data_IF_838289262360
#
_entry.id   IF_838289262360
#
_cell.length_a   1.000
_cell.length_b   1.000
_cell.length_c   1.000
_cell.angle_alpha   90.00
_cell.angle_beta   90.00
_cell.angle_gamma   90.00
#
_symmetry.space_group_name_H-M   'P 1'
#
loop_
_entity.id
_entity.type
_entity.pdbx_description
1 polymer ?
#
# COMPACT_ATOMS: atom_id res chain seq x y z
N UNK A 1 18.24 18.83 1.47
CA UNK A 1 17.65 19.20 2.25
C UNK A 1 17.31 21.03 2.56
N UNK A 2 16.85 21.65 1.50
CA UNK A 2 16.66 22.78 1.18
C UNK A 2 15.43 22.85 2.24
N UNK A 3 16.27 23.84 3.65
CA UNK A 3 15.20 23.61 4.18
C UNK A 3 13.93 24.31 4.15
N UNK A 4 12.77 23.01 5.04
CA UNK A 4 11.21 23.56 4.59
C UNK A 4 10.71 24.90 4.55
N UNK A 5 11.47 25.69 5.17
CA UNK A 5 11.05 27.24 5.46
C UNK A 5 11.05 27.87 4.22
N UNK A 6 12.42 27.65 3.74
CA UNK A 6 12.70 27.78 2.28
C UNK A 6 11.85 27.94 1.02
N UNK A 7 11.33 26.61 1.21
CA UNK A 7 10.28 26.30 -0.13
C UNK A 7 8.58 26.99 0.38
N UNK A 8 8.39 27.12 1.46
CA UNK A 8 7.40 27.45 1.40
C UNK A 8 6.93 29.38 1.69
N UNK A 9 7.89 29.79 2.07
CA UNK A 9 8.06 31.38 2.04
C UNK A 9 8.00 32.12 0.56
N UNK A 10 7.70 31.14 -0.33
CA UNK A 10 7.74 31.44 -1.97
C UNK A 10 5.73 31.25 -2.53
N UNK A 11 5.29 31.10 -1.14
CA UNK A 11 3.67 30.76 -1.25
C UNK A 11 2.72 32.15 -1.39
N UNK A 12 1.79 32.18 -1.98
CA UNK A 12 0.90 33.53 -2.17
C UNK A 12 0.18 33.56 -0.84
N UNK A 13 0.00 34.81 -0.17
CA UNK A 13 -0.22 35.56 1.21
C UNK A 13 -1.52 34.93 1.23
N UNK A 14 -2.47 34.44 0.65
CA UNK A 14 -3.55 33.83 1.09
C UNK A 14 -3.81 32.12 0.91
N UNK A 15 -2.56 31.54 0.57
CA UNK A 15 -2.52 30.03 0.01
C UNK A 15 -2.75 29.78 1.72
N UNK A 16 -3.78 28.50 1.48
CA UNK A 16 -4.40 27.99 2.73
C UNK A 16 -3.37 27.41 3.73
N UNK A 17 -2.20 27.11 3.65
CA UNK A 17 -0.79 26.44 4.38
C UNK A 17 -0.22 27.69 5.09
N UNK A 18 -0.13 28.73 5.15
CA UNK A 18 0.12 29.49 5.77
C UNK A 18 0.13 29.40 7.39
N UNK A 19 -1.16 29.09 7.64
CA UNK A 19 -1.85 29.25 8.71
C UNK A 19 -1.19 27.81 9.25
N UNK A 20 -0.73 26.79 8.52
CA UNK A 20 -0.10 25.48 9.26
C UNK A 20 1.88 26.44 9.62
N UNK A 21 1.86 27.21 9.29
CA UNK A 21 3.65 28.29 9.87
C UNK A 21 3.11 28.53 11.20
N UNK A 22 2.32 29.06 11.67
CA UNK A 22 2.37 29.65 12.97
C UNK A 22 1.67 28.21 13.56
N UNK A 23 1.38 27.46 13.38
CA UNK A 23 1.75 26.01 14.40
C UNK A 23 2.94 26.33 15.72
N UNK A 24 2.53 26.02 16.95
CA UNK A 24 3.24 25.84 17.89
C UNK A 24 4.44 24.91 17.43
N UNK A 25 5.58 24.77 18.00
CA UNK A 25 6.57 23.91 17.77
C UNK A 25 6.51 22.86 18.25
N UNK A 26 5.49 22.74 19.48
CA UNK A 26 5.60 21.92 20.47
C UNK A 26 5.05 21.00 19.68
N UNK A 27 3.71 20.47 18.94
CA UNK A 27 2.98 20.15 17.78
C UNK A 27 3.80 19.41 16.69
N UNK A 28 4.81 20.00 16.61
CA UNK A 28 5.46 19.74 15.33
C UNK A 28 6.54 18.81 16.10
N UNK A 29 7.37 18.72 17.03
CA UNK A 29 7.72 17.97 17.38
C UNK A 29 7.42 16.89 18.30
N UNK A 30 6.33 17.17 18.93
CA UNK A 30 5.08 15.79 18.93
C UNK A 30 5.28 14.98 18.00
N UNK A 31 4.57 15.32 17.25
CA UNK A 31 4.44 14.37 15.33
C UNK A 31 6.26 13.92 14.97
N UNK A 32 7.06 14.96 15.20
CA UNK A 32 8.25 13.86 14.99
C UNK A 32 8.69 12.75 15.86
N UNK A 33 8.47 13.04 17.25
CA UNK A 33 8.35 12.70 18.25
C UNK A 33 7.95 11.08 17.88
N UNK A 34 6.58 10.91 17.40
CA UNK A 34 6.09 9.57 17.26
C UNK A 34 7.07 9.08 15.70
N UNK A 35 7.58 9.42 15.09
CA UNK A 35 8.55 8.62 14.25
C UNK A 35 8.77 7.35 14.34
N UNK A 36 9.46 7.10 15.41
CA UNK A 36 10.32 5.60 16.01
C UNK A 36 8.71 4.95 15.60
N UNK A 37 8.06 5.02 16.47
CA UNK A 37 6.32 4.22 16.98
C UNK A 37 6.13 3.40 15.84
N UNK A 38 5.98 4.21 14.74
CA UNK A 38 5.57 4.09 12.93
C UNK A 38 6.46 3.41 12.02
N UNK A 39 7.57 3.95 12.50
CA UNK A 39 8.76 3.09 12.10
C UNK A 39 9.04 1.66 12.57
N UNK A 40 8.68 1.63 13.78
CA UNK A 40 8.60 -0.19 14.21
C UNK A 40 7.77 -0.43 13.98
N UNK A 41 6.12 -0.11 13.70
CA UNK A 41 5.10 -0.60 12.88
C UNK A 41 4.95 -1.24 11.60
N UNK A 42 6.11 0.18 10.72
CA UNK A 42 6.14 -0.74 9.08
C UNK A 42 7.49 -1.63 9.38
N UNK A 43 8.43 -1.83 9.79
CA UNK A 43 9.14 -2.79 10.12
C UNK A 43 8.27 -4.26 10.15
N UNK A 44 7.70 -4.57 11.48
CA UNK A 44 6.88 -5.25 11.66
C UNK A 44 5.88 -6.08 10.65
N UNK A 45 5.27 -5.13 9.94
CA UNK A 45 4.38 -5.73 8.88
C UNK A 45 5.38 -6.25 7.38
N UNK A 46 6.44 -5.07 7.28
CA UNK A 46 7.08 -5.26 6.25
C UNK A 46 7.66 -6.92 6.60
N UNK A 47 8.42 -7.31 7.52
CA UNK A 47 8.77 -8.67 7.49
C UNK A 47 8.18 -9.52 7.94
N UNK A 48 6.55 -9.24 8.13
CA UNK A 48 5.74 -9.83 8.25
C UNK A 48 5.57 -10.53 6.36
N UNK A 49 5.07 -9.48 5.45
CA UNK A 49 4.96 -9.79 4.38
C UNK A 49 6.05 -10.30 3.59
N UNK A 50 7.42 -10.02 3.86
CA UNK A 50 8.72 -10.42 3.57
C UNK A 50 8.76 -12.06 3.26
N UNK A 51 8.32 -12.40 4.94
CA UNK A 51 7.91 -13.57 5.47
C UNK A 51 7.30 -14.77 4.30
N UNK A 52 6.09 -14.11 4.01
CA UNK A 52 4.58 -14.76 3.42
C UNK A 52 5.81 -14.72 1.83
N UNK A 53 6.25 -13.90 1.50
CA UNK A 53 6.90 -13.64 -0.01
C UNK A 53 7.81 -14.82 0.01
N UNK A 54 8.78 -15.13 0.87
CA UNK A 54 10.03 -16.06 1.28
C UNK A 54 8.96 -17.79 1.07
N UNK A 55 8.14 -17.99 1.84
CA UNK A 55 7.27 -18.74 2.00
C UNK A 55 7.23 -19.34 0.80
N UNK A 56 6.55 -18.60 -0.02
CA UNK A 56 6.13 -18.81 -1.24
C UNK A 56 6.92 -19.21 -2.28
N UNK A 57 7.87 -18.17 -2.58
CA UNK A 57 9.25 -18.97 -3.15
C UNK A 57 9.73 -19.88 -2.55
N UNK A 58 9.43 -20.55 -1.68
CA UNK A 58 10.20 -21.79 -1.45
C UNK A 58 9.23 -22.86 -1.75
N UNK A 59 7.72 -22.92 -1.58
CA UNK A 59 6.58 -24.06 -1.35
C UNK A 59 5.98 -24.04 -2.85
N UNK A 60 6.03 -23.22 -3.32
CA UNK A 60 5.60 -22.78 -5.09
C UNK A 60 6.02 -21.96 -6.24
N UNK A 61 7.90 -22.05 -6.08
CA UNK A 61 8.47 -21.07 -7.14
C UNK A 61 7.95 -20.17 -7.69
N UNK A 62 6.95 -19.39 -6.78
CA UNK A 62 6.55 -17.84 -7.02
C UNK A 62 6.38 -17.37 -6.10
N UNK A 63 6.90 -15.78 -6.41
CA UNK A 63 6.99 -14.69 -5.68
C UNK A 63 5.83 -13.59 -5.69
N UNK A 64 4.69 -14.20 -4.76
CA UNK A 64 3.75 -13.07 -5.03
C UNK A 64 4.04 -11.28 -5.23
N UNK A 65 4.93 -11.09 -4.26
CA UNK A 65 5.30 -9.68 -4.52
C UNK A 65 6.67 -9.34 -4.82
N UNK A 66 6.27 -8.20 -5.92
CA UNK A 66 7.15 -7.82 -7.02
C UNK A 66 7.76 -6.77 -5.94
N UNK A 67 7.48 -6.11 -5.02
CA UNK A 67 8.51 -4.93 -4.68
C UNK A 67 7.30 -4.52 -3.26
N UNK A 68 7.99 -3.59 -2.28
CA UNK A 68 7.21 -2.96 -1.41
C UNK A 68 8.17 -1.72 -0.99
N UNK A 69 7.24 -0.59 -1.14
CA UNK A 69 7.71 0.54 -0.42
C UNK A 69 6.78 1.33 1.02
N UNK A 70 7.89 1.44 1.51
CA UNK A 70 6.73 2.11 2.81
C UNK A 70 7.46 3.38 3.03
N UNK A 71 6.41 4.60 3.51
CA UNK A 71 6.19 5.60 4.23
C UNK A 71 6.25 6.07 5.80
N UNK A 72 6.19 6.89 5.74
CA UNK A 72 5.05 7.85 7.27
C UNK A 72 5.22 9.16 6.29
N UNK A 73 3.65 9.34 6.61
CA UNK A 73 3.68 10.58 6.39
C UNK A 73 3.78 11.97 6.61
N UNK A 74 4.24 13.03 6.22
CA UNK A 74 4.97 13.94 6.45
C UNK A 74 3.81 14.74 7.81
N UNK A 75 4.42 15.55 8.78
CA UNK A 75 3.70 16.28 9.61
C UNK A 75 2.79 17.38 9.08
N UNK A 76 3.42 17.66 8.02
CA UNK A 76 2.24 18.54 7.24
C UNK A 76 0.89 18.07 6.58
N UNK A 77 1.35 16.72 5.97
CA UNK A 77 0.42 16.11 5.36
C UNK A 77 -0.77 15.50 6.55
N UNK A 78 -0.49 15.38 7.41
CA UNK A 78 -1.06 14.75 9.20
C UNK A 78 -2.14 16.02 9.02
N UNK A 79 -1.13 17.13 9.42
CA UNK A 79 -1.86 18.30 9.96
C UNK A 79 -2.93 18.65 8.88
N UNK A 80 -2.94 18.69 7.01
CA UNK A 80 -3.63 18.90 6.17
C UNK A 80 -5.13 18.10 6.25
N UNK A 81 -4.91 16.75 6.70
CA UNK A 81 -5.69 15.65 6.60
C UNK A 81 -6.68 15.53 7.89
N UNK A 82 -6.05 15.88 8.93
CA UNK A 82 -6.64 16.47 10.34
C UNK A 82 -8.11 17.95 9.93
N UNK A 83 -7.34 18.78 9.18
CA UNK A 83 -8.20 20.03 8.84
C UNK A 83 -9.29 20.07 7.94
N UNK A 84 -8.92 18.59 6.70
CA UNK A 84 -10.01 18.49 5.99
C UNK A 84 -11.26 17.77 6.36
N UNK A 85 -11.01 17.20 7.75
CA UNK A 85 -11.95 16.49 8.46
C UNK A 85 -12.22 17.14 9.92
N UNK A 86 -11.98 18.52 9.80
CA UNK A 86 -12.56 19.55 11.01
C UNK A 86 -12.48 18.81 12.53
N UNK A 87 -11.25 17.98 12.55
CA UNK A 87 -11.07 17.49 13.63
C UNK A 87 -9.71 18.17 14.47
N UNK A 88 -9.86 18.44 15.94
CA UNK A 88 -8.83 19.47 16.65
C UNK A 88 -7.73 18.87 16.32
N UNK A 89 -6.18 19.56 16.18
CA UNK A 89 -5.16 19.30 16.09
C UNK A 89 -4.61 18.93 17.53
N UNK A 90 -4.87 18.03 18.17
CA UNK A 90 -4.48 17.06 18.80
C UNK A 90 -3.30 15.89 19.14
N UNK A 91 -2.53 15.51 19.56
CA UNK A 91 -1.88 14.02 19.74
C UNK A 91 -2.49 12.75 19.78
N UNK A 92 -3.60 12.96 20.64
CA UNK A 92 -5.09 12.24 21.18
C UNK A 92 -5.54 12.00 19.98
N UNK A 93 -5.85 13.09 18.90
CA UNK A 93 -6.82 12.80 17.92
C UNK A 93 -5.82 12.46 16.22
N UNK A 94 -4.49 12.82 16.34
CA UNK A 94 -3.86 12.27 15.56
C UNK A 94 -3.89 10.85 15.47
N UNK A 95 -3.17 10.26 16.51
CA UNK A 95 -3.18 9.01 16.49
C UNK A 95 -4.70 7.85 16.75
N UNK A 96 -5.64 8.70 16.97
CA UNK A 96 -7.18 8.13 16.96
C UNK A 96 -7.53 8.05 15.01
N UNK A 97 -7.61 9.17 15.02
CA UNK A 97 -8.20 9.61 13.52
C UNK A 97 -7.37 9.35 12.26
N UNK A 98 -6.13 9.53 12.35
CA UNK A 98 -5.11 9.41 10.95
C UNK A 98 -4.55 7.88 10.99
N UNK A 99 -5.48 7.09 10.36
CA UNK A 99 -4.77 5.54 10.48
C UNK A 99 -3.81 5.20 9.45
N UNK A 100 -3.35 6.38 8.12
CA UNK A 100 -2.56 6.18 7.55
C UNK A 100 -0.89 6.91 7.86
N UNK A 101 -0.53 7.29 8.95
CA UNK A 101 0.12 7.37 9.09
C UNK A 101 1.94 6.74 8.75
N UNK A 102 1.69 5.51 9.19
CA UNK A 102 2.52 4.32 8.59
C UNK A 102 1.75 3.80 7.23
N UNK A 103 2.18 3.66 5.63
CA UNK A 103 1.93 3.02 4.90
C UNK A 103 2.66 2.59 4.42
N UNK A 104 1.94 1.12 4.16
CA UNK A 104 3.33 0.46 3.04
C UNK A 104 1.96 0.23 1.80
N UNK A 105 3.26 0.13 0.71
CA UNK A 105 2.35 -0.23 -0.66
C UNK A 105 3.16 -1.62 -0.98
N UNK A 106 2.17 -2.54 -1.31
CA UNK A 106 2.55 -3.68 -1.94
C UNK A 106 2.10 -3.90 -3.52
N UNK A 107 3.39 -4.13 -4.09
CA UNK A 107 3.16 -4.36 -5.43
C UNK A 107 3.08 -5.87 -6.01
N UNK A 108 2.01 -6.67 -6.60
CA UNK A 108 2.15 -8.07 -6.52
C UNK A 108 2.38 -8.38 -8.28
N UNK A 109 2.37 -9.45 -8.61
CA UNK A 109 2.74 -9.51 -9.74
C UNK A 109 1.31 -9.84 -10.60
N UNK A 110 0.43 -10.41 -9.58
CA UNK A 110 -0.87 -10.76 -10.09
C UNK A 110 -2.57 -10.42 -9.16
N UNK A 111 -3.57 -10.01 -9.67
CA UNK A 111 -4.58 -10.20 -9.03
C UNK A 111 -5.26 -10.80 -7.50
N UNK A 112 -5.05 -12.06 -7.86
CA UNK A 112 -4.82 -13.33 -6.79
C UNK A 112 -3.79 -13.18 -5.97
N UNK A 113 -2.37 -12.69 -6.07
CA UNK A 113 -1.65 -12.79 -5.02
C UNK A 113 -2.01 -12.12 -4.19
N UNK A 114 -2.81 -10.72 -4.22
CA UNK A 114 -3.35 -9.36 -3.61
C UNK A 114 -3.99 -10.30 -3.17
N UNK A 115 -4.94 -11.21 -3.11
CA UNK A 115 -6.15 -11.34 -1.95
C UNK A 115 -5.31 -12.89 -0.97
N UNK A 116 -4.39 -12.93 -1.67
CA UNK A 116 -3.87 -14.06 -1.09
C UNK A 116 -3.09 -13.94 0.19
N UNK A 117 -2.47 -12.46 -0.03
CA UNK A 117 -1.20 -11.75 1.11
C UNK A 117 -2.17 -11.66 1.79
N UNK A 118 -3.37 -10.50 1.60
CA UNK A 118 -4.57 -9.94 2.40
C UNK A 118 -4.90 -11.14 3.37
N UNK A 119 -5.19 -12.24 2.81
CA UNK A 119 -6.04 -13.11 3.48
C UNK A 119 -4.43 -13.95 4.57
N UNK A 120 -3.32 -14.17 4.33
CA UNK A 120 -2.22 -14.27 5.07
C UNK A 120 -2.15 -13.54 6.37
N UNK A 121 -1.80 -12.22 5.52
CA UNK A 121 -1.59 -10.95 7.16
C UNK A 121 -2.63 -10.79 7.60
N UNK A 122 -3.93 -10.94 7.62
CA UNK A 122 -4.72 -10.77 8.37
C UNK A 122 -4.87 -11.99 9.07
N UNK A 123 -4.63 -13.38 8.87
CA UNK A 123 -4.82 -14.46 9.79
C UNK A 123 -3.43 -14.67 10.40
N UNK A 124 -2.93 -13.61 10.94
CA UNK A 124 -1.65 -13.79 12.20
C UNK A 124 -2.28 -13.15 13.31
N UNK A 125 -2.28 -14.22 14.20
CA UNK A 125 -2.35 -13.89 15.94
C UNK A 125 -2.61 -12.41 16.35
N UNK A 126 -1.26 -11.90 16.16
CA UNK A 126 -0.66 -10.36 16.66
C UNK A 126 -1.44 -9.21 16.23
N UNK A 127 -1.96 -9.74 14.75
CA UNK A 127 -2.37 -8.48 13.68
C UNK A 127 -4.35 -8.36 13.90
N UNK A 128 -4.34 -7.18 14.38
CA UNK A 128 -5.65 -6.74 14.57
C UNK A 128 -5.74 -5.85 13.16
N UNK A 129 -7.25 -6.69 12.44
CA UNK A 129 -7.84 -5.86 10.80
C UNK A 129 -8.62 -5.28 11.42
N UNK A 130 -8.61 -3.08 11.15
CA UNK A 130 -9.78 -2.72 11.65
C UNK A 130 -10.45 -2.42 10.46
N UNK A 131 -10.55 -1.97 8.98
CA UNK A 131 -10.95 -1.73 7.86
C UNK A 131 -10.08 -2.29 6.24
N UNK A 132 -11.13 -2.94 5.87
CA UNK A 132 -11.03 -3.35 4.16
C UNK A 132 -11.98 -2.17 3.48
N UNK A 133 -11.00 -1.47 2.29
CA UNK A 133 -11.67 -1.02 0.84
C UNK A 133 -11.64 -1.79 -0.20
N UNK A 134 -12.05 -2.45 -0.70
CA UNK A 134 -11.66 -3.21 -2.12
C UNK A 134 -12.36 -2.45 -3.39
N UNK A 135 -11.03 -1.29 -3.65
CA UNK A 135 -11.26 -1.05 -4.77
C UNK A 135 -11.23 -1.60 -6.16
N UNK A 136 -10.39 -2.64 -5.93
CA UNK A 136 -10.50 -3.77 -7.30
C UNK A 136 -11.92 -4.12 -8.06
N UNK A 137 -12.59 -4.65 -6.81
CA UNK A 137 -14.29 -5.23 -7.29
C UNK A 137 -14.82 -3.63 -7.04
N UNK A 138 -14.23 -2.67 -6.37
CA UNK A 138 -15.52 -1.70 -6.74
C UNK A 138 -14.49 -0.30 -7.09
N UNK A 139 -14.25 -0.18 -8.22
CA UNK A 139 -13.51 0.67 -8.54
C UNK A 139 -13.78 2.17 -8.43
N UNK A 140 -12.77 3.01 -8.06
CA UNK A 140 -13.64 4.84 -8.30
C UNK A 140 -14.01 5.00 -9.41
N UNK A 141 -14.83 6.41 -9.25
CA UNK A 141 -15.30 6.80 -10.42
C UNK A 141 -13.86 6.82 -11.92
N UNK A 142 -13.00 7.39 -11.20
CA UNK A 142 -11.74 7.62 -11.65
C UNK A 142 -11.06 6.67 -12.53
N UNK A 143 -11.68 5.38 -12.34
CA UNK A 143 -10.65 3.91 -12.08
C UNK A 143 -9.42 3.42 -11.24
N UNK A 144 -9.73 4.60 -10.55
CA UNK A 144 -8.55 3.93 -9.45
C UNK A 144 -8.90 2.68 -9.13
N UNK A 145 -8.13 1.31 -8.88
CA UNK A 145 -7.88 0.23 -8.05
C UNK A 145 -6.83 -0.05 -7.34
N UNK A 146 -7.21 -0.53 -5.94
CA UNK A 146 -6.30 -1.36 -5.04
C UNK A 146 -6.40 -2.02 -4.32
N UNK A 147 -6.13 -3.10 -3.35
CA UNK A 147 -7.12 -3.49 -2.22
C UNK A 147 -6.21 -2.63 -0.80
N UNK A 148 -7.06 -1.86 -0.22
CA UNK A 148 -6.80 -1.01 0.93
C UNK A 148 -7.44 -1.84 2.31
N UNK A 149 -6.04 -2.21 3.46
CA UNK A 149 -6.74 -2.67 4.67
C UNK A 149 -5.88 -2.10 6.01
N UNK A 150 -6.39 -1.45 6.44
CA UNK A 150 -5.84 -0.82 7.94
C UNK A 150 -5.78 -2.02 8.87
N UNK A 151 -4.55 -2.15 9.67
CA UNK A 151 -4.15 -3.42 10.50
C UNK A 151 -3.51 -2.80 11.53
N UNK A 152 -3.62 -2.94 13.08
CA UNK A 152 -2.71 -2.60 14.56
C UNK A 152 -1.70 -3.68 14.55
N UNK A 153 -0.58 -3.46 14.68
CA UNK A 153 0.72 -4.47 14.67
C UNK A 153 0.95 -3.97 16.82
N UNK A 154 1.57 -4.77 17.01
CA UNK A 154 2.17 -4.20 18.06
C UNK A 154 3.66 -3.85 18.25
N UNK A 155 4.09 -3.14 18.28
CA UNK A 155 5.33 -2.50 18.68
C UNK A 155 5.80 -2.34 19.96
N UNK A 156 7.12 -2.67 20.71
CA UNK A 156 7.43 -2.89 21.63
C UNK A 156 8.21 -1.45 21.58
N UNK A 157 8.60 -0.91 23.15
CA UNK A 157 9.17 0.28 22.69
C UNK A 157 9.93 0.53 24.29
N UNK A 158 10.86 1.24 24.67
CA UNK A 158 11.12 1.18 25.46
C UNK A 158 10.34 1.46 27.00
N UNK A 159 9.33 2.13 26.69
CA UNK A 159 8.55 3.00 27.68
C UNK A 159 7.18 1.84 27.47
N UNK A 160 6.85 0.81 26.90
CA UNK A 160 5.88 -0.53 26.95
C UNK A 160 5.53 -0.81 24.85
N UNK A 161 4.46 -1.57 24.82
CA UNK A 161 3.93 -2.29 23.95
C UNK A 161 2.64 -1.06 23.51
N UNK A 162 2.55 -0.97 22.15
CA UNK A 162 1.47 -0.10 21.29
C UNK A 162 0.89 -0.55 20.36
N UNK A 163 -0.68 -0.78 20.22
CA UNK A 163 -0.67 -1.15 18.60
C UNK A 163 -0.65 -0.15 18.21
N UNK A 164 0.08 0.10 16.64
CA UNK A 164 0.31 1.14 15.85
C UNK A 164 -0.88 0.30 14.64
N UNK A 165 -1.54 1.55 14.08
CA UNK A 165 -2.21 1.13 13.01
C UNK A 165 -1.20 1.53 11.36
N UNK A 166 -1.55 0.77 10.73
CA UNK A 166 -0.33 0.59 9.19
C UNK A 166 -1.39 0.29 8.37
N UNK A 167 -1.46 1.14 7.45
CA UNK A 167 -2.24 1.63 6.00
C UNK A 167 -1.25 0.54 5.06
N UNK A 168 -2.17 -0.68 4.65
CA UNK A 168 -1.32 -1.60 3.42
C UNK A 168 -2.65 -1.31 2.33
N UNK A 169 -1.36 -0.52 1.41
CA UNK A 169 -2.03 -0.85 0.07
C UNK A 169 -1.59 -1.79 -1.05
N UNK A 170 -2.19 -2.82 -1.47
CA UNK A 170 -1.66 -3.90 -2.11
C UNK A 170 -2.36 -3.46 -3.73
N UNK A 171 -1.58 -3.70 -4.78
CA UNK A 171 -1.63 -3.54 -6.31
C UNK A 171 -0.71 -4.59 -6.84
N UNK A 172 -1.66 -4.15 -8.28
CA UNK A 172 -1.21 -5.00 -9.62
C UNK A 172 0.30 -3.89 -10.17
N UNK A 173 1.07 -4.61 -10.38
CA UNK A 173 1.92 -3.87 -11.18
C UNK A 173 1.26 -2.73 -12.54
N UNK A 174 0.47 -3.34 -12.79
CA UNK A 174 -0.59 -2.52 -13.98
C UNK A 174 -1.81 -1.35 -12.97
N UNK A 175 -2.24 -1.77 -11.79
CA UNK A 175 -2.78 -0.98 -10.82
C UNK A 175 -1.82 0.13 -10.56
N UNK A 176 -0.49 0.45 -9.66
CA UNK A 176 0.47 0.95 -9.36
C UNK A 176 1.06 1.83 -10.37
N UNK A 177 1.15 1.62 -11.93
CA UNK A 177 1.42 2.57 -13.32
C UNK A 177 0.66 2.81 -12.97
N UNK A 178 -0.60 2.96 -13.40
CA UNK A 178 -1.62 3.74 -13.25
C UNK A 178 -2.13 4.95 -12.16
N UNK A 179 -2.15 4.41 -10.83
CA UNK A 179 -2.29 5.24 -9.88
C UNK A 179 -0.76 6.17 -9.88
N UNK A 180 0.07 5.89 -10.32
CA UNK A 180 1.10 6.63 -10.26
C UNK A 180 1.43 7.68 -11.46
N UNK A 181 1.01 7.22 -11.86
CA UNK A 181 0.49 8.51 -13.65
C UNK A 181 -0.64 9.28 -12.68
N UNK A 182 -1.69 8.89 -12.67
CA UNK A 182 -2.98 9.78 -11.96
C UNK A 182 -2.28 10.64 -10.62
N UNK A 183 -1.65 9.97 -10.34
CA UNK A 183 -1.35 11.21 -9.14
C UNK A 183 -0.27 12.06 -9.51
N UNK A 184 0.53 12.31 -10.19
CA UNK A 184 1.51 12.93 -11.01
C UNK A 184 0.99 13.69 -11.39
N UNK A 185 0.11 13.89 -12.35
CA UNK A 185 -1.10 14.66 -13.26
C UNK A 185 -1.84 15.37 -12.05
N UNK A 186 -2.45 14.94 -11.03
CA UNK A 186 -3.15 15.69 -10.43
C UNK A 186 -2.36 16.38 -9.50
N UNK A 187 -0.95 16.18 -9.21
CA UNK A 187 0.08 16.59 -7.93
C UNK A 187 0.37 17.82 -8.93
N UNK A 188 0.54 17.83 -10.29
CA UNK A 188 1.43 18.87 -11.14
C UNK A 188 0.25 19.70 -11.81
N UNK A 189 -0.96 19.24 -11.68
CA UNK A 189 -2.29 20.39 -12.03
C UNK A 189 -2.88 21.49 -11.56
N UNK A 190 -2.05 22.57 -11.20
CA UNK A 190 -2.43 23.70 -11.00
C UNK A 190 -3.63 24.22 -11.42
N UNK A 191 -4.26 23.58 -12.41
CA UNK A 191 -5.70 23.37 -12.33
C UNK A 191 -6.53 22.34 -12.66
N UNK A 192 -7.84 22.09 -12.56
CA UNK A 192 -8.78 20.52 -12.80
C UNK A 192 -8.42 20.05 -14.22
N UNK A 193 -7.87 18.94 -13.64
CA UNK A 193 -7.73 17.88 -15.26
C UNK A 193 -8.93 18.00 -16.00
N UNK A 194 -9.02 18.32 -17.05
CA UNK A 194 -10.13 18.10 -18.09
C UNK A 194 -11.23 16.78 -17.88
N UNK A 195 -12.35 17.31 -18.28
CA UNK A 195 -13.01 16.24 -18.55
C UNK A 195 -12.68 14.69 -19.16
N UNK A 196 -11.91 15.86 -20.83
CA UNK A 196 -11.70 14.38 -21.64
C UNK A 196 -9.89 13.69 -21.18
N UNK A 197 -9.61 14.59 -20.64
CA UNK A 197 -8.82 13.93 -19.75
C UNK A 197 -8.82 12.63 -18.82
N UNK A 198 -9.87 13.22 -17.66
CA UNK A 198 -10.06 11.93 -17.07
C UNK A 198 -10.70 11.11 -17.54
N UNK A 199 -11.91 11.15 -18.78
CA UNK A 199 -12.39 9.97 -19.28
C UNK A 199 -11.25 9.25 -20.14
N UNK A 200 -10.08 9.71 -20.67
CA UNK A 200 -8.81 8.94 -21.19
C UNK A 200 -8.24 8.13 -19.55
N UNK A 201 -7.91 8.66 -18.47
CA UNK A 201 -7.62 8.12 -17.75
C UNK A 201 -8.23 6.72 -17.34
N UNK A 202 -9.51 6.96 -17.36
CA UNK A 202 -10.34 5.93 -16.81
C UNK A 202 -10.47 4.57 -17.89
N UNK A 203 -10.49 5.31 -19.14
CA UNK A 203 -10.34 4.24 -20.48
C UNK A 203 -8.84 3.64 -20.42
N UNK A 204 -7.72 4.16 -19.55
CA UNK A 204 -6.30 3.35 -19.88
C UNK A 204 -6.46 2.38 -18.41
N UNK A 205 -6.83 2.91 -17.60
CA UNK A 205 -7.38 2.16 -16.41
C UNK A 205 -8.14 0.73 -16.37
N UNK A 206 -9.38 1.06 -17.27
CA UNK A 206 -10.25 -0.32 -17.73
C UNK A 206 -9.10 -1.05 -18.82
N UNK A 207 -8.09 -0.39 -19.58
CA UNK A 207 -7.80 -1.28 -20.62
C UNK A 207 -6.43 -1.90 -19.87
N UNK A 208 -6.32 -1.50 -18.87
CA UNK A 208 -4.87 -2.08 -18.13
C UNK A 208 -5.44 -3.53 -17.28
N UNK A 209 -6.44 -3.25 -16.47
CA UNK A 209 -7.15 -4.39 -15.84
C UNK A 209 -7.36 -5.23 -16.59
N UNK A 210 -7.92 -5.08 -18.00
CA UNK A 210 -8.52 -6.55 -18.23
C UNK A 210 -6.87 -7.09 -18.95
N UNK A 211 -6.05 -6.06 -19.32
CA UNK A 211 -4.49 -6.48 -19.28
C UNK A 211 -4.00 -7.56 -18.57
N UNK A 212 -4.68 -7.04 -17.45
CA UNK A 212 -3.73 -7.65 -16.38
C UNK A 212 -4.13 -9.13 -15.59
N UNK A 213 -5.63 -8.93 -16.20
CA UNK A 213 -6.29 -10.46 -15.89
C UNK A 213 -6.04 -11.52 -17.23
N UNK A 214 -6.06 -10.98 -18.27
CA UNK A 214 -5.56 -11.97 -19.30
C UNK A 214 -4.17 -12.20 -19.20
N UNK A 215 -2.93 -11.40 -18.48
CA UNK A 215 -1.90 -12.12 -18.63
C UNK A 215 -2.09 -13.18 -17.32
N UNK A 216 -2.26 -12.51 -16.05
CA UNK A 216 -2.78 -13.82 -15.11
C UNK A 216 -3.55 -15.46 -15.63
N UNK A 217 -4.15 -14.86 -16.47
CA UNK A 217 -5.06 -16.37 -17.00
C UNK A 217 -3.72 -17.02 -17.86
N UNK A 218 -2.76 -16.37 -18.61
CA UNK A 218 -2.03 -17.06 -19.55
C UNK A 218 -1.12 -17.80 -18.42
N UNK A 219 -0.92 -17.17 -17.47
CA UNK A 219 0.48 -17.23 -16.32
C UNK A 219 -0.03 -18.55 -15.59
N UNK A 220 -1.50 -19.44 -15.34
CA UNK A 220 -2.01 -20.16 -15.06
C UNK A 220 -2.06 -21.12 -15.66
N UNK A 221 -2.44 -20.88 -16.97
CA UNK A 221 -2.37 -21.86 -17.84
C UNK A 221 -0.71 -22.07 -18.26
N UNK A 222 -0.10 -21.65 -18.37
CA UNK A 222 1.12 -22.19 -18.52
C UNK A 222 2.04 -22.86 -16.98
N UNK A 223 1.68 -22.78 -15.88
CA UNK A 223 1.99 -22.90 -14.46
C UNK A 223 1.36 -24.25 -14.19
N UNK A 224 -0.10 -24.45 -14.63
CA UNK A 224 -0.48 -25.74 -14.43
C UNK A 224 0.06 -26.80 -15.35
N UNK A 225 0.33 -26.61 -16.66
CA UNK A 225 0.87 -27.75 -17.68
C UNK A 225 2.02 -27.96 -17.14
N UNK A 226 3.43 -26.78 -16.81
CA UNK A 226 4.73 -28.00 -16.24
C UNK A 226 3.87 -28.55 -15.26
N UNK A 227 3.42 -28.40 -14.04
CA UNK A 227 2.75 -28.86 -12.50
C UNK A 227 2.09 -30.10 -12.89
N UNK A 228 1.52 -30.43 -14.09
CA UNK A 228 1.43 -31.89 -14.91
C UNK A 228 2.07 -32.15 -16.20
N UNK A 229 2.83 -31.76 -16.42
CA UNK A 229 3.89 -32.65 -17.07
C UNK A 229 5.07 -32.93 -16.12
N UNK A 230 5.23 -32.31 -15.23
CA UNK A 230 6.03 -32.29 -13.98
C UNK A 230 5.36 -34.09 -13.18
N UNK A 231 4.30 -34.07 -13.01
CA UNK A 231 3.75 -34.85 -12.30
C UNK A 231 3.43 -36.38 -13.46
N UNK A 232 3.51 -36.08 -14.33
CA UNK A 232 3.44 -37.21 -15.71
C UNK A 232 4.95 -37.70 -15.80
N UNK A 233 6.10 -36.95 -15.96
CA UNK A 233 7.44 -37.20 -15.83
C UNK A 233 7.62 -38.22 -14.51
N UNK A 234 6.96 -37.58 -13.24
CA UNK A 234 7.46 -38.21 -12.25
C UNK A 234 6.83 -39.89 -12.11
N UNK A 235 5.71 -40.21 -12.51
CA UNK A 235 4.87 -41.08 -12.91
C UNK A 235 5.50 -42.29 -13.58
N UNK A 236 5.91 -41.91 -14.90
CA UNK A 236 6.92 -42.52 -16.19
C UNK A 236 7.73 -43.04 -15.62
N UNK A 237 8.83 -41.79 -14.97
CA UNK A 237 10.22 -42.34 -13.82
C UNK A 237 9.93 -43.31 -12.94
N UNK A 238 8.93 -43.46 -12.39
CA UNK A 238 8.44 -44.14 -11.22
C UNK A 238 7.72 -45.59 -11.52
N UNK A 239 7.34 -45.37 -12.99
CA UNK A 239 6.91 -46.88 -13.43
C UNK A 239 7.99 -47.92 -14.28
N UNK A 240 9.14 -47.01 -14.68
CA UNK A 240 10.26 -47.48 -15.41
C UNK A 240 11.24 -47.64 -14.29
N UNK A 241 11.56 -47.26 -13.12
CA UNK A 241 12.39 -47.75 -12.03
C UNK A 241 11.93 -48.64 -11.12
N UNK A 242 10.82 -49.52 -11.01
CA UNK A 242 9.96 -50.24 -9.81
C UNK A 242 10.22 -49.96 -8.94
N UNK A 243 10.94 -48.66 -8.42
CA UNK A 243 10.76 -48.71 -6.64
C UNK A 243 9.06 -48.20 -6.46
N UNK A 244 8.90 -49.05 -5.51
CA UNK A 244 7.37 -48.25 -4.80
C UNK A 244 7.72 -48.06 -3.32
#
# INVERSE_FOLDING_TARGET
MISEKQAIARMDADHPLLKYIELEDDTINGIVAMAPIYRGALREVSTKLDNIDYEFQTLYDHNPIHHMESRIKSPRSILEKLNRRNIPVTMENMKREILDIAGIRVVCNYTEDIFKLAELLIAQEDIELVYVHNYINEPKECGYRSFHLVVKVPVFLSVGAERVPVEVQIRTIAMDMWASLEHEIRYKATKEVSPEAEKRLKLCADILARTDMEMQEIYKECVKREEDASAERKSEVSAVTGLH
#
